data_IF_485043337399
#
_entry.id   IF_485043337399
#
_cell.length_a   1.000
_cell.length_b   1.000
_cell.length_c   1.000
_cell.angle_alpha   90.00
_cell.angle_beta   90.00
_cell.angle_gamma   90.00
#
_symmetry.space_group_name_H-M   'P 1'
#
loop_
_entity.id
_entity.type
_entity.pdbx_description
1 polymer ?
#
# COMPACT_ATOMS: atom_id res chain seq x y z
N UNK A 1 -8.76 -41.92 -1.06
CA UNK A 1 -9.86 -41.84 -2.26
C UNK A 1 -10.51 -40.45 -2.37
N UNK A 2 -9.36 -39.48 -2.63
CA UNK A 2 -9.17 -39.07 -3.97
C UNK A 2 -7.46 -38.21 -4.25
N UNK A 3 -6.75 -39.13 -4.75
CA UNK A 3 -5.31 -38.96 -5.50
C UNK A 3 -5.82 -38.31 -6.47
N UNK A 4 -6.09 -37.21 -6.68
CA UNK A 4 -6.14 -36.30 -8.29
C UNK A 4 -4.53 -36.76 -8.73
N UNK A 5 -4.10 -37.43 -9.58
CA UNK A 5 -2.96 -37.62 -10.35
C UNK A 5 -3.31 -36.70 -11.46
N UNK A 6 -2.55 -35.35 -11.41
CA UNK A 6 -2.97 -34.65 -12.61
C UNK A 6 -1.42 -34.64 -13.11
N UNK A 7 -0.76 -34.93 -13.72
CA UNK A 7 0.12 -34.87 -14.85
C UNK A 7 1.07 -34.18 -14.87
N UNK A 8 2.17 -35.09 -14.81
CA UNK A 8 3.68 -34.76 -14.78
C UNK A 8 4.11 -33.01 -15.07
N UNK A 9 4.16 -32.49 -13.73
CA UNK A 9 4.72 -31.11 -13.85
C UNK A 9 5.96 -30.82 -14.62
N UNK A 10 6.12 -30.54 -16.30
CA UNK A 10 7.44 -30.87 -16.49
C UNK A 10 8.30 -30.03 -15.68
N UNK A 11 9.30 -30.98 -14.87
CA UNK A 11 9.95 -30.33 -13.98
C UNK A 11 10.97 -29.38 -14.24
N UNK A 12 11.53 -29.13 -15.32
CA UNK A 12 11.81 -28.37 -16.02
C UNK A 12 11.24 -26.78 -16.35
N UNK A 13 10.14 -27.00 -16.65
CA UNK A 13 9.75 -25.31 -16.22
C UNK A 13 8.95 -25.11 -15.03
N UNK A 14 8.47 -25.92 -13.96
CA UNK A 14 8.91 -24.89 -12.11
C UNK A 14 10.11 -24.98 -12.26
N UNK A 15 11.16 -25.49 -12.56
CA UNK A 15 12.65 -25.06 -12.79
C UNK A 15 12.85 -23.84 -12.99
N UNK A 16 12.43 -23.52 -14.59
CA UNK A 16 13.09 -22.74 -14.81
C UNK A 16 12.22 -20.94 -14.10
N UNK A 17 10.60 -20.88 -14.05
CA UNK A 17 10.12 -20.24 -13.65
C UNK A 17 10.13 -20.21 -12.15
N UNK A 18 10.60 -21.20 -11.11
CA UNK A 18 11.17 -20.49 -9.88
C UNK A 18 12.43 -20.21 -9.75
N UNK A 19 13.27 -19.90 -10.45
CA UNK A 19 14.68 -19.56 -10.47
C UNK A 19 14.95 -17.75 -10.21
N UNK A 20 15.50 -17.30 -9.16
CA UNK A 20 15.25 -16.04 -9.66
C UNK A 20 15.75 -15.07 -10.49
N UNK A 21 16.82 -16.12 -11.12
CA UNK A 21 17.70 -14.93 -12.37
C UNK A 21 16.34 -14.94 -13.59
N UNK A 22 15.57 -16.11 -13.89
CA UNK A 22 14.20 -15.70 -14.77
C UNK A 22 13.18 -14.56 -14.09
N UNK A 23 13.26 -14.04 -12.95
CA UNK A 23 12.62 -13.63 -12.22
C UNK A 23 13.67 -11.48 -12.47
N UNK A 24 14.23 -11.64 -12.40
CA UNK A 24 15.65 -10.83 -12.70
C UNK A 24 15.35 -10.06 -14.19
N UNK A 25 15.28 -11.48 -15.10
CA UNK A 25 15.43 -11.32 -16.57
C UNK A 25 14.13 -10.32 -16.84
N UNK A 26 13.03 -10.83 -16.42
CA UNK A 26 11.28 -10.26 -16.86
C UNK A 26 11.28 -9.30 -16.22
N UNK A 27 11.86 -8.93 -15.41
CA UNK A 27 12.35 -7.41 -14.34
C UNK A 27 13.09 -6.43 -15.31
N UNK A 28 14.08 -6.75 -16.03
CA UNK A 28 14.82 -5.90 -16.73
C UNK A 28 14.06 -5.63 -18.10
N UNK A 29 13.35 -6.52 -18.24
CA UNK A 29 12.58 -6.44 -19.69
C UNK A 29 11.32 -4.95 -19.67
N UNK A 30 10.64 -5.68 -18.29
CA UNK A 30 9.89 -4.89 -17.96
C UNK A 30 10.49 -3.20 -18.09
N UNK A 31 11.24 -3.32 -17.16
CA UNK A 31 12.30 -1.60 -16.73
C UNK A 31 12.24 -0.98 -18.37
N UNK A 32 12.98 -1.81 -18.93
CA UNK A 32 13.22 -1.55 -20.68
C UNK A 32 11.94 -1.25 -21.36
N UNK A 33 10.99 -2.12 -21.29
CA UNK A 33 9.71 -1.63 -21.88
C UNK A 33 9.02 -0.17 -21.10
N UNK A 34 9.09 -0.07 -19.87
CA UNK A 34 8.80 1.31 -19.89
C UNK A 34 9.37 2.62 -19.60
N UNK A 35 10.74 1.87 -19.83
CA UNK A 35 11.47 3.27 -20.78
C UNK A 35 10.96 3.65 -22.10
N UNK A 36 11.04 2.70 -22.60
CA UNK A 36 10.39 2.70 -23.85
C UNK A 36 9.05 3.64 -24.25
N UNK A 37 8.32 3.62 -23.65
CA UNK A 37 6.85 3.91 -23.36
C UNK A 37 7.03 5.60 -22.89
N UNK A 38 7.99 6.07 -22.53
CA UNK A 38 8.24 7.52 -22.01
C UNK A 38 9.15 7.80 -23.32
N UNK A 39 10.11 7.43 -24.05
CA UNK A 39 10.81 7.91 -25.08
C UNK A 39 9.40 7.78 -26.05
N UNK A 40 8.75 7.02 -26.05
CA UNK A 40 7.60 7.03 -27.49
C UNK A 40 6.77 8.30 -26.81
N UNK A 41 6.48 8.36 -25.79
CA UNK A 41 5.12 9.43 -25.65
C UNK A 41 6.26 10.80 -25.59
N UNK A 42 7.74 11.08 -25.43
CA UNK A 42 7.95 12.21 -25.58
C UNK A 42 8.37 12.73 -27.25
N UNK A 43 8.86 11.51 -28.10
CA UNK A 43 8.76 11.87 -29.39
C UNK A 43 7.54 12.00 -30.12
N UNK A 44 6.54 11.55 -29.48
CA UNK A 44 5.04 11.87 -30.18
C UNK A 44 4.71 13.43 -29.66
N UNK A 45 5.19 13.71 -28.68
CA UNK A 45 5.21 15.15 -28.47
C UNK A 45 6.27 16.06 -29.24
N UNK A 46 7.28 15.91 -29.69
CA UNK A 46 8.08 16.16 -30.83
C UNK A 46 7.61 16.51 -32.37
N UNK A 47 6.81 15.14 -32.38
CA UNK A 47 6.13 14.80 -33.77
C UNK A 47 6.77 14.30 -34.63
N UNK A 48 7.84 13.34 -34.30
CA UNK A 48 8.36 12.30 -34.88
C UNK A 48 7.75 11.22 -34.58
N UNK A 49 7.92 10.45 -35.86
CA UNK A 49 7.30 9.00 -36.16
C UNK A 49 7.86 7.97 -35.20
N UNK A 50 6.96 7.39 -34.79
CA UNK A 50 7.12 6.22 -33.90
C UNK A 50 6.57 4.99 -34.02
N UNK A 51 6.76 4.77 -35.36
CA UNK A 51 6.13 3.40 -36.13
C UNK A 51 7.51 2.17 -35.82
N UNK A 52 8.23 2.22 -35.42
CA UNK A 52 9.54 1.59 -34.98
C UNK A 52 9.00 1.01 -33.26
N UNK A 53 8.13 1.90 -32.73
CA UNK A 53 7.49 0.97 -31.52
C UNK A 53 6.66 -0.19 -31.76
N UNK A 54 5.73 0.35 -32.36
CA UNK A 54 4.73 -0.73 -32.72
C UNK A 54 5.02 -2.28 -32.72
N UNK A 55 6.44 -2.79 -33.85
CA UNK A 55 6.72 -3.79 -33.27
C UNK A 55 7.43 -4.34 -32.25
N UNK A 56 8.55 -3.72 -31.59
CA UNK A 56 8.65 -3.82 -30.13
C UNK A 56 7.61 -3.98 -29.17
N UNK A 57 6.38 -3.19 -29.15
CA UNK A 57 5.41 -3.49 -28.44
C UNK A 57 4.66 -5.24 -28.41
N UNK A 58 4.55 -5.08 -29.81
CA UNK A 58 4.01 -6.67 -30.05
C UNK A 58 4.97 -7.90 -29.45
N UNK A 59 6.52 -7.73 -29.62
CA UNK A 59 7.55 -7.60 -29.13
C UNK A 59 7.33 -8.36 -27.64
N UNK A 60 7.38 -7.52 -27.00
CA UNK A 60 7.02 -7.40 -25.43
C UNK A 60 5.56 -8.28 -24.72
N UNK A 61 4.73 -7.71 -25.78
CA UNK A 61 2.89 -8.38 -25.26
C UNK A 61 3.69 -9.72 -25.28
N UNK A 62 4.19 -10.47 -26.68
CA UNK A 62 4.39 -11.75 -27.09
C UNK A 62 5.47 -12.39 -25.80
N UNK A 63 6.61 -11.74 -25.19
CA UNK A 63 7.40 -11.98 -24.28
C UNK A 63 6.08 -12.38 -22.78
N UNK A 64 5.46 -11.20 -22.77
CA UNK A 64 4.75 -11.56 -21.53
C UNK A 64 3.71 -12.58 -21.33
N UNK A 65 3.32 -13.04 -22.76
CA UNK A 65 2.37 -14.23 -22.74
C UNK A 65 3.07 -15.50 -23.01
N UNK A 66 4.22 -15.54 -23.34
CA UNK A 66 4.70 -16.86 -23.03
C UNK A 66 5.23 -16.62 -21.61
N UNK A 67 6.32 -16.01 -21.07
CA UNK A 67 5.77 -16.00 -19.37
C UNK A 67 4.87 -16.69 -18.71
N UNK A 68 3.99 -16.13 -18.80
CA UNK A 68 2.62 -16.39 -18.74
C UNK A 68 1.84 -17.78 -18.77
N UNK A 69 2.07 -18.21 -20.10
CA UNK A 69 2.16 -19.16 -20.19
C UNK A 69 3.06 -20.30 -19.34
N UNK A 70 4.65 -20.26 -19.28
CA UNK A 70 5.62 -21.05 -18.39
C UNK A 70 4.96 -20.98 -17.07
N UNK A 71 4.71 -19.87 -16.88
CA UNK A 71 4.33 -20.12 -15.34
C UNK A 71 2.66 -21.03 -14.99
N UNK A 72 1.81 -21.00 -15.99
CA UNK A 72 0.91 -21.43 -15.67
C UNK A 72 0.91 -22.68 -15.94
N UNK A 73 1.69 -23.53 -16.84
CA UNK A 73 2.09 -25.00 -16.74
C UNK A 73 2.90 -25.14 -15.79
N UNK A 74 4.05 -24.20 -15.37
CA UNK A 74 4.99 -24.46 -14.03
C UNK A 74 4.05 -24.74 -12.55
N UNK A 75 3.05 -23.88 -12.42
CA UNK A 75 2.10 -23.94 -11.03
C UNK A 75 1.32 -24.56 -10.93
N UNK A 76 0.38 -24.21 -12.14
CA UNK A 76 -0.75 -25.09 -12.48
C UNK A 76 -1.64 -24.33 -11.99
N UNK A 77 -2.74 -24.38 -13.31
CA UNK A 77 -3.96 -23.73 -12.81
C UNK A 77 -4.19 -22.99 -11.62
N UNK A 78 -5.29 -24.21 -10.65
CA UNK A 78 -5.35 -23.87 -9.19
C UNK A 78 -4.34 -22.70 -8.20
N UNK A 79 -2.97 -22.55 -8.21
CA UNK A 79 -2.43 -22.09 -7.78
C UNK A 79 -2.10 -20.44 -8.24
N UNK A 80 -1.78 -20.32 -9.91
CA UNK A 80 -2.13 -19.47 -10.69
C UNK A 80 -3.03 -18.33 -10.39
N UNK A 81 -4.33 -19.14 -10.10
CA UNK A 81 -6.04 -17.94 -9.84
C UNK A 81 -6.07 -17.75 -8.79
N UNK A 82 -4.94 -18.62 -7.78
CA UNK A 82 -4.80 -17.60 -6.23
C UNK A 82 -3.75 -16.64 -5.72
N UNK A 83 -2.75 -16.33 -7.11
CA UNK A 83 -1.78 -15.37 -6.95
C UNK A 83 -2.44 -13.86 -7.58
N UNK A 84 -2.74 -13.29 -6.87
CA UNK A 84 -3.50 -11.85 -7.09
C UNK A 84 -2.27 -11.04 -8.26
N UNK A 85 -1.21 -11.33 -8.46
CA UNK A 85 -0.03 -11.06 -9.22
C UNK A 85 -0.05 -11.75 -10.74
N UNK A 86 -0.69 -13.07 -10.80
CA UNK A 86 -0.70 -13.79 -12.15
C UNK A 86 -1.88 -13.17 -11.91
N UNK A 87 -3.10 -12.78 -11.41
CA UNK A 87 -4.01 -12.67 -12.05
C UNK A 87 -4.15 -10.98 -12.46
N UNK A 88 -3.53 -10.16 -12.24
CA UNK A 88 -2.67 -9.12 -12.75
C UNK A 88 -2.26 -8.91 -13.89
N UNK A 89 -1.32 -10.29 -14.13
CA UNK A 89 0.03 -10.29 -15.03
C UNK A 89 -1.35 -10.16 -16.31
N UNK A 90 -2.06 -11.52 -16.18
CA UNK A 90 -3.07 -12.21 -17.21
C UNK A 90 -3.71 -11.05 -17.87
N UNK A 91 -4.66 -10.44 -16.72
CA UNK A 91 -5.28 -9.24 -17.05
C UNK A 91 -4.88 -8.29 -18.27
N UNK A 92 -3.30 -7.78 -18.16
CA UNK A 92 -2.61 -7.12 -18.52
C UNK A 92 -1.98 -7.49 -20.01
N UNK A 93 -2.25 -8.98 -20.08
CA UNK A 93 -1.60 -9.43 -21.16
C UNK A 93 -2.86 -9.78 -22.60
N UNK A 94 -4.14 -9.80 -21.50
CA UNK A 94 -5.71 -10.11 -22.43
C UNK A 94 -5.51 -8.64 -23.05
N UNK A 95 -5.70 -7.41 -22.05
CA UNK A 95 -5.92 -5.99 -22.81
C UNK A 95 -4.94 -5.90 -24.05
N UNK A 96 -3.64 -6.06 -23.42
CA UNK A 96 -2.50 -5.81 -24.58
C UNK A 96 -2.75 -6.71 -26.02
N UNK A 97 -3.39 -7.78 -25.75
CA UNK A 97 -4.09 -8.55 -26.75
C UNK A 97 -5.00 -8.23 -27.20
N UNK A 98 -5.80 -7.31 -26.97
CA UNK A 98 -7.14 -7.06 -27.51
C UNK A 98 -6.97 -5.70 -28.03
N UNK A 99 -6.15 -4.64 -27.70
CA UNK A 99 -5.77 -3.94 -28.05
C UNK A 99 -5.17 -3.78 -29.71
N UNK A 100 -3.99 -4.65 -29.59
CA UNK A 100 -3.27 -5.45 -31.31
C UNK A 100 -4.42 -5.92 -31.77
N UNK A 101 -5.45 -6.66 -31.56
CA UNK A 101 -6.88 -6.98 -31.98
C UNK A 101 -7.32 -5.73 -32.81
N UNK A 102 -7.47 -4.98 -32.05
CA UNK A 102 -8.42 -3.85 -32.23
C UNK A 102 -7.87 -2.86 -33.34
N UNK A 103 -6.25 -2.46 -33.03
CA UNK A 103 -5.86 -1.92 -34.35
C UNK A 103 -6.03 -2.91 -35.17
N UNK A 104 -5.60 -3.74 -35.42
CA UNK A 104 -5.48 -4.80 -36.58
C UNK A 104 -6.96 -4.81 -37.54
N UNK A 105 -7.93 -4.95 -36.27
CA UNK A 105 -9.28 -4.97 -37.46
C UNK A 105 -10.33 -3.78 -37.22
N UNK A 106 -9.43 -2.82 -36.75
CA UNK A 106 -10.58 -1.48 -36.40
C UNK A 106 -10.33 -0.65 -37.52
N UNK A 107 -9.47 -1.02 -38.45
CA UNK A 107 -9.51 -0.07 -40.03
C UNK A 107 -10.67 0.00 -40.57
N UNK A 108 -11.77 -0.79 -40.13
CA UNK A 108 -13.08 -1.38 -41.25
C UNK A 108 -14.23 -0.43 -40.83
N UNK A 109 -14.58 0.07 -39.76
CA UNK A 109 -16.02 1.03 -39.10
C UNK A 109 -15.96 1.74 -38.73
N UNK A 110 -16.67 3.01 -39.57
CA UNK A 110 -17.13 4.20 -38.77
C UNK A 110 -17.56 4.86 -37.88
N UNK A 111 -17.69 3.90 -36.89
CA UNK A 111 -18.33 3.84 -35.65
C UNK A 111 -17.06 4.70 -34.46
N UNK A 112 -17.07 5.65 -34.37
CA UNK A 112 -15.97 6.45 -33.32
C UNK A 112 -14.76 6.23 -33.20
N UNK A 113 -13.83 6.71 -34.22
CA UNK A 113 -12.63 6.35 -34.41
C UNK A 113 -11.81 7.33 -33.37
N UNK A 114 -12.41 8.41 -33.00
CA UNK A 114 -11.28 9.29 -32.00
C UNK A 114 -11.58 8.82 -30.76
N UNK A 115 -12.94 8.05 -30.32
CA UNK A 115 -12.91 7.54 -28.74
C UNK A 115 -11.96 6.21 -28.72
N UNK A 116 -12.40 5.53 -30.15
CA UNK A 116 -11.53 3.93 -29.82
C UNK A 116 -9.83 4.53 -30.13
N UNK A 117 -9.43 5.92 -30.76
CA UNK A 117 -7.95 5.94 -30.68
C UNK A 117 -7.70 6.65 -28.88
N UNK A 118 -8.63 8.01 -28.02
CA UNK A 118 -8.35 7.69 -27.08
C UNK A 118 -8.39 6.57 -26.02
N UNK A 119 -9.09 5.66 -26.37
CA UNK A 119 -9.22 4.19 -25.57
C UNK A 119 -8.11 3.23 -25.58
N UNK A 120 -7.55 3.11 -27.03
CA UNK A 120 -6.41 2.37 -27.24
C UNK A 120 -5.49 3.40 -26.69
N UNK A 121 -4.75 4.35 -26.88
CA UNK A 121 -4.22 4.89 -26.24
C UNK A 121 -3.57 4.96 -24.82
N UNK A 122 -5.09 5.12 -24.08
CA UNK A 122 -5.06 4.44 -22.66
C UNK A 122 -4.81 3.41 -22.47
N UNK A 123 -5.55 1.90 -22.98
CA UNK A 123 -5.38 0.80 -22.64
C UNK A 123 -3.81 0.58 -22.89
N UNK A 124 -2.70 1.44 -23.72
CA UNK A 124 -1.48 1.32 -24.17
C UNK A 124 -0.94 1.44 -22.76
N UNK A 125 -1.27 2.94 -21.96
CA UNK A 125 -0.52 3.28 -20.76
C UNK A 125 -1.21 2.52 -19.51
N UNK A 126 -1.79 1.33 -19.59
CA UNK A 126 -2.22 0.39 -18.37
C UNK A 126 -1.02 -0.55 -18.51
N UNK A 127 0.04 -0.66 -19.33
CA UNK A 127 1.59 -1.89 -19.95
C UNK A 127 2.66 -1.26 -18.35
N UNK A 128 2.03 0.30 -18.13
CA UNK A 128 3.28 0.59 -17.28
C UNK A 128 2.60 -0.01 -16.07
N UNK A 129 1.53 -0.28 -15.70
CA UNK A 129 1.32 -0.83 -14.15
C UNK A 129 2.05 -2.48 -14.25
N UNK A 130 2.44 -2.71 -14.87
CA UNK A 130 3.60 -4.02 -15.06
C UNK A 130 4.69 -3.60 -14.73
N UNK A 131 5.13 -2.85 -14.55
CA UNK A 131 6.12 -1.68 -13.55
C UNK A 131 5.95 -1.90 -11.66
N UNK A 132 4.65 -1.81 -11.29
CA UNK A 132 4.02 -2.23 -10.25
C UNK A 132 4.35 -3.82 -9.64
N UNK A 133 4.77 -4.52 -10.27
CA UNK A 133 4.98 -6.35 -9.76
C UNK A 133 6.51 -5.59 -9.29
N UNK A 134 7.74 -4.96 -9.44
CA UNK A 134 8.72 -4.96 -9.08
C UNK A 134 9.06 -4.57 -7.47
N UNK A 135 7.54 -4.06 -7.26
CA UNK A 135 7.30 -3.72 -5.89
C UNK A 135 7.37 -5.13 -4.68
N UNK A 136 6.67 -5.57 -5.27
CA UNK A 136 6.56 -7.06 -4.61
C UNK A 136 8.36 -7.47 -4.03
N UNK A 137 9.30 -6.96 -5.07
CA UNK A 137 10.76 -7.30 -5.05
C UNK A 137 11.29 -6.93 -4.13
N UNK A 138 10.78 -5.28 -3.88
CA UNK A 138 11.29 -4.80 -2.72
C UNK A 138 10.61 -4.67 -1.37
N UNK A 139 10.83 -5.09 -0.35
CA UNK A 139 10.22 -5.92 0.33
C UNK A 139 10.25 -4.57 1.60
N UNK A 140 10.90 -3.56 1.46
CA UNK A 140 10.52 -2.58 2.22
C UNK A 140 9.41 -1.42 1.44
N UNK A 141 9.38 -1.12 0.04
CA UNK A 141 8.31 -0.66 -1.02
C UNK A 141 6.93 -1.54 -0.39
N UNK A 142 7.55 -2.71 -0.62
CA UNK A 142 5.40 -3.52 -0.58
C UNK A 142 5.62 -3.96 0.82
N UNK A 143 5.89 -3.39 2.25
CA UNK A 143 5.42 -3.28 3.63
C UNK A 143 5.17 -2.01 3.86
N UNK A 144 5.04 -1.24 2.84
CA UNK A 144 4.78 0.06 3.01
C UNK A 144 3.05 -0.32 2.71
N UNK A 145 3.56 -0.20 1.10
CA UNK A 145 1.72 -0.75 0.70
C UNK A 145 1.13 -1.53 1.10
N UNK A 146 1.36 -2.74 1.77
CA UNK A 146 0.69 -3.38 2.47
C UNK A 146 0.05 -2.56 3.82
N UNK A 147 1.02 -2.21 4.31
CA UNK A 147 0.82 -1.63 5.52
C UNK A 147 -0.39 -0.38 5.42
N UNK A 148 -0.68 0.29 4.32
CA UNK A 148 -1.55 1.05 3.67
C UNK A 148 -2.64 0.41 3.23
N UNK A 149 -2.67 -0.62 2.43
CA UNK A 149 -4.11 -1.38 2.03
C UNK A 149 -4.99 -2.18 3.25
N UNK A 150 -3.79 -2.77 4.27
CA UNK A 150 -4.55 -3.11 5.27
C UNK A 150 -5.09 -2.06 5.94
N UNK A 151 -4.81 -0.95 6.18
CA UNK A 151 -5.44 -0.11 7.03
C UNK A 151 -6.65 0.88 6.29
N UNK A 152 -7.09 0.20 5.00
CA UNK A 152 -7.94 0.34 4.14
C UNK A 152 -9.38 1.20 4.70
N UNK A 153 -9.83 0.61 6.05
CA UNK A 153 -10.82 0.69 6.62
C UNK A 153 -10.84 1.93 7.25
N UNK A 154 -10.25 2.75 8.08
CA UNK A 154 -9.60 3.63 8.37
C UNK A 154 -9.26 4.77 7.18
N UNK A 155 -8.49 4.42 6.36
CA UNK A 155 -8.17 5.56 5.06
C UNK A 155 -9.89 5.81 4.28
N UNK A 156 -10.38 4.94 4.33
CA UNK A 156 -11.63 4.92 3.51
C UNK A 156 -12.47 5.93 4.08
N UNK A 157 -12.62 5.19 5.48
CA UNK A 157 -13.27 6.17 6.24
C UNK A 157 -13.67 7.43 6.37
N UNK A 158 -11.98 7.95 6.52
CA UNK A 158 -11.43 9.33 6.95
C UNK A 158 -11.74 9.89 5.60
N UNK A 159 -11.21 9.43 4.42
CA UNK A 159 -11.28 10.21 2.89
C UNK A 159 -12.90 10.70 2.82
N UNK A 160 -13.89 9.49 3.21
CA UNK A 160 -14.97 9.22 2.81
C UNK A 160 -15.72 10.26 3.63
N UNK A 161 -15.23 10.61 4.54
CA UNK A 161 -15.43 12.57 5.90
C UNK A 161 -15.11 13.47 4.81
N UNK A 162 -13.77 13.15 4.77
CA UNK A 162 -12.98 14.56 3.64
C UNK A 162 -14.03 14.76 2.64
N UNK A 163 -14.83 14.13 1.73
CA UNK A 163 -15.18 13.98 0.44
C UNK A 163 -16.56 14.72 0.79
N UNK A 164 -16.97 14.22 1.56
CA UNK A 164 -18.46 14.30 2.10
C UNK A 164 -18.11 15.76 2.86
N UNK A 165 -17.48 16.58 3.47
CA UNK A 165 -17.08 18.04 3.95
C UNK A 165 -16.81 18.82 2.90
N UNK A 166 -16.24 18.05 1.68
CA UNK A 166 -15.66 18.75 0.74
C UNK A 166 -17.36 19.35 0.23
N UNK A 167 -18.27 18.10 -0.16
CA UNK A 167 -19.56 18.60 -1.18
C UNK A 167 -20.57 19.35 -0.03
N UNK A 168 -20.07 19.17 1.48
CA UNK A 168 -20.96 20.12 1.88
C UNK A 168 -21.33 21.37 2.08
N UNK A 169 -19.77 21.96 2.12
CA UNK A 169 -19.05 23.00 1.78
C UNK A 169 -19.11 23.51 0.09
N UNK A 170 -18.78 22.61 -1.20
CA UNK A 170 -19.14 23.25 -2.48
C UNK A 170 -20.54 23.55 -2.55
N UNK A 171 -21.58 22.90 -2.01
CA UNK A 171 -22.73 23.08 -1.75
C UNK A 171 -23.26 24.86 -1.52
N UNK A 172 -22.92 24.69 -0.34
CA UNK A 172 -22.99 26.19 0.41
C UNK A 172 -22.14 27.05 -0.39
N UNK A 173 -21.26 26.92 -0.98
CA UNK A 173 -20.17 27.74 -1.34
C UNK A 173 -20.64 28.12 -3.31
N UNK A 174 -21.59 27.09 -3.28
CA UNK A 174 -22.50 27.96 -4.92
C UNK A 174 -23.54 28.16 -4.75
N UNK A 175 -23.99 28.52 -3.49
CA UNK A 175 -25.43 28.84 -2.74
C UNK A 175 -24.99 30.94 -2.60
N UNK A 176 -24.00 30.39 -1.60
CA UNK A 176 -23.64 31.94 -0.78
C UNK A 176 -22.56 32.80 -2.13
N UNK A 177 -22.01 32.38 -3.35
CA UNK A 177 -20.98 32.98 -3.89
C UNK A 177 -21.85 33.20 -5.36
N UNK A 178 -22.01 31.84 -6.07
CA UNK A 178 -23.01 31.73 -7.14
C UNK A 178 -23.78 32.36 -7.56
N UNK A 179 -24.53 32.49 -6.53
CA UNK A 179 -25.95 33.29 -6.59
C UNK A 179 -25.60 34.67 -6.31
N UNK A 180 -25.03 35.22 -5.78
CA UNK A 180 -25.11 36.43 -5.29
C UNK A 180 -24.74 37.55 -6.59
N UNK A 181 -25.84 38.12 -7.19
CA UNK A 181 -26.12 38.89 -7.99
C UNK A 181 -24.45 40.28 -8.06
N UNK A 182 -24.63 40.28 -6.83
CA UNK A 182 -23.71 41.61 -6.36
C UNK A 182 -22.38 41.40 -6.48
N UNK A 183 -22.02 39.99 -6.01
CA UNK A 183 -20.51 39.85 -6.27
C UNK A 183 -20.20 39.48 -7.54
N UNK A 184 -20.86 39.23 -8.92
CA UNK A 184 -21.10 38.91 -10.16
C UNK A 184 -20.84 40.13 -11.07
N UNK A 185 -21.50 41.59 -10.35
CA UNK A 185 -21.15 42.24 -11.34
C UNK A 185 -19.72 42.77 -11.65
N UNK A 186 -18.67 42.17 -10.83
CA UNK A 186 -17.58 42.70 -10.82
C UNK A 186 -16.83 41.31 -11.70
N UNK A 187 -16.54 41.99 -12.85
CA UNK A 187 -15.61 40.79 -13.92
C UNK A 187 -14.83 40.40 -13.92
N UNK A 188 -13.97 40.90 -12.15
CA UNK A 188 -12.76 40.02 -12.01
C UNK A 188 -13.35 38.74 -11.04
N UNK A 189 -14.04 39.71 -10.05
CA UNK A 189 -14.61 38.39 -9.12
C UNK A 189 -15.58 37.17 -10.33
N UNK A 190 -16.50 37.45 -11.17
CA UNK A 190 -17.24 36.76 -11.85
C UNK A 190 -16.11 35.67 -12.59
N UNK A 191 -15.12 36.06 -12.89
CA UNK A 191 -14.36 34.98 -14.11
C UNK A 191 -13.72 34.11 -13.00
N UNK A 192 -13.45 34.14 -11.80
CA UNK A 192 -12.83 33.47 -10.66
C UNK A 192 -14.04 32.80 -9.88
N UNK A 193 -15.07 32.92 -9.86
CA UNK A 193 -16.60 32.14 -9.58
C UNK A 193 -17.04 31.22 -11.08
N UNK A 194 -16.88 31.60 -12.28
CA UNK A 194 -16.90 30.97 -13.17
C UNK A 194 -15.78 30.33 -13.73
N UNK A 195 -14.78 30.15 -13.30
CA UNK A 195 -13.63 29.20 -13.05
C UNK A 195 -13.68 28.24 -12.35
N UNK A 196 -13.98 28.67 -10.38
CA UNK A 196 -13.72 27.84 -9.90
C UNK A 196 -15.11 27.56 -8.58
N UNK A 197 -16.34 27.83 -9.36
CA UNK A 197 -17.35 27.69 -8.44
C UNK A 197 -18.75 27.63 -9.28
N UNK A 198 -18.36 27.20 -10.71
CA UNK A 198 -19.33 27.20 -11.54
C UNK A 198 -20.09 25.85 -11.52
N UNK A 199 -19.79 24.70 -10.96
CA UNK A 199 -20.31 23.71 -10.43
C UNK A 199 -20.32 23.03 -9.31
N UNK A 200 -20.93 22.12 -8.60
CA UNK A 200 -20.40 21.47 -7.66
C UNK A 200 -19.19 20.72 -7.54
N UNK A 201 -19.10 19.86 -8.78
CA UNK A 201 -17.64 18.75 -8.49
C UNK A 201 -16.66 20.02 -9.05
N UNK A 202 -16.82 21.03 -10.09
CA UNK A 202 -15.28 22.21 -9.88
C UNK A 202 -15.24 22.64 -8.34
N UNK A 203 -16.60 22.91 -7.85
CA UNK A 203 -16.15 23.88 -6.48
C UNK A 203 -15.24 22.80 -5.22
N UNK A 204 -15.45 21.56 -5.22
CA UNK A 204 -14.94 20.26 -5.00
C UNK A 204 -13.85 19.86 -5.45
N UNK A 205 -13.72 19.99 -6.69
CA UNK A 205 -11.62 20.18 -7.01
C UNK A 205 -11.31 21.73 -6.38
N UNK A 206 -11.38 22.72 -6.72
CA UNK A 206 -11.60 23.87 -5.88
C UNK A 206 -11.03 23.89 -4.34
N UNK A 207 -12.17 23.62 -3.86
CA UNK A 207 -11.57 23.38 -1.97
C UNK A 207 -11.01 21.78 -1.74
N UNK A 208 -10.25 21.14 -2.64
CA UNK A 208 -9.40 20.31 -2.52
C UNK A 208 -8.28 21.41 -2.45
N UNK A 209 -7.84 22.84 -3.42
CA UNK A 209 -6.71 23.04 -3.42
C UNK A 209 -6.95 24.05 -1.73
N UNK A 210 -7.93 23.63 -1.23
CA UNK A 210 -7.81 24.21 0.14
C UNK A 210 -7.46 23.47 1.08
N UNK A 211 -7.56 22.12 0.52
CA UNK A 211 -7.48 21.11 1.75
C UNK A 211 -5.63 20.81 1.61
N UNK A 212 -5.22 21.72 0.55
CA UNK A 212 -3.77 21.56 0.45
C UNK A 212 -2.99 23.20 0.59
N UNK A 213 -3.35 23.79 1.18
CA UNK A 213 -3.40 25.47 0.97
C UNK A 213 -2.52 25.82 -0.15
N UNK A 214 -3.03 25.04 -1.52
CA UNK A 214 -1.90 25.52 -3.14
C UNK A 214 -2.40 26.43 -3.13
N UNK A 215 -1.84 27.82 -3.14
CA UNK A 215 -2.32 28.67 -4.24
C UNK A 215 -3.28 29.42 -3.89
N UNK A 216 -4.36 29.45 -2.63
CA UNK A 216 -5.59 29.72 -2.76
C UNK A 216 -6.17 31.03 -2.24
N UNK A 217 -5.40 31.99 -2.16
CA UNK A 217 -5.18 33.49 -1.39
C UNK A 217 -5.73 34.34 -2.75
N UNK A 218 -5.44 33.51 -4.12
CA UNK A 218 -6.06 34.47 -5.57
C UNK A 218 -7.82 34.31 -5.20
N UNK A 219 -7.92 32.93 -4.62
CA UNK A 219 -9.59 32.91 -4.66
C UNK A 219 -10.20 33.66 -3.94
N UNK A 220 -9.39 33.05 -2.00
CA UNK A 220 -10.48 34.06 -1.42
C UNK A 220 -10.38 35.25 -1.10
N UNK A 221 -9.20 36.01 -0.63
CA UNK A 221 -8.84 37.57 -1.08
C UNK A 221 -9.96 38.12 -1.77
N UNK A 222 -9.90 38.38 -3.24
CA UNK A 222 -11.04 39.13 -3.80
C UNK A 222 -12.38 39.26 -3.12
N UNK A 223 -13.01 37.75 -2.79
CA UNK A 223 -14.03 37.31 -2.28
C UNK A 223 -14.45 38.13 -1.19
N UNK A 224 -13.40 37.93 -0.11
CA UNK A 224 -14.02 38.55 0.92
C UNK A 224 -13.50 40.17 1.03
N UNK A 225 -12.83 40.54 0.33
CA UNK A 225 -12.95 41.73 0.36
C UNK A 225 -14.00 42.78 0.04
N UNK A 226 -14.60 42.41 -0.94
CA UNK A 226 -15.85 42.77 -1.56
C UNK A 226 -17.17 41.87 -0.49
N UNK A 227 -17.35 41.07 -0.20
CA UNK A 227 -18.10 40.69 0.92
C UNK A 227 -17.33 39.83 2.39
N UNK A 228 -16.52 40.57 3.35
CA UNK A 228 -16.11 40.34 4.14
C UNK A 228 -16.84 39.08 5.19
N UNK A 229 -18.44 38.63 5.15
CA UNK A 229 -18.71 37.49 5.48
C UNK A 229 -18.40 36.08 4.77
N UNK A 230 -17.82 36.36 3.88
CA UNK A 230 -17.26 35.41 3.44
C UNK A 230 -15.81 34.72 3.80
N UNK A 231 -15.83 35.55 4.73
CA UNK A 231 -14.26 35.28 5.74
C UNK A 231 -14.30 34.31 6.33
N UNK A 232 -15.69 34.16 7.03
CA UNK A 232 -16.25 33.19 8.15
C UNK A 232 -16.21 32.00 7.25
N UNK A 233 -16.60 31.49 6.16
CA UNK A 233 -16.70 30.47 5.00
C UNK A 233 -15.64 29.58 4.75
N UNK A 234 -14.84 30.82 4.25
CA UNK A 234 -12.92 29.92 3.76
C UNK A 234 -12.21 29.97 5.19
N UNK A 235 -12.45 30.96 5.81
CA UNK A 235 -11.34 30.28 7.25
C UNK A 235 -12.50 28.74 8.02
N UNK A 236 -13.65 28.39 8.12
CA UNK A 236 -13.96 27.53 8.48
C UNK A 236 -14.00 26.36 7.87
N UNK A 237 -14.13 26.19 6.15
CA UNK A 237 -13.41 25.40 5.92
C UNK A 237 -12.24 24.90 6.05
N UNK A 238 -10.95 26.05 6.20
CA UNK A 238 -9.44 25.73 6.27
C UNK A 238 -9.45 25.04 7.56
N UNK A 239 -9.99 25.59 8.73
CA UNK A 239 -9.74 24.93 10.26
C UNK A 239 -10.81 23.59 9.89
N UNK A 240 -11.29 23.63 9.65
CA UNK A 240 -12.37 21.98 9.44
C UNK A 240 -11.39 21.02 8.83
N UNK A 241 -11.00 21.03 7.57
CA UNK A 241 -10.12 20.28 6.95
C UNK A 241 -9.03 20.56 7.54
N UNK A 242 -8.11 21.38 7.79
CA UNK A 242 -7.35 20.96 8.63
C UNK A 242 -7.03 19.99 9.59
N UNK A 243 -8.05 20.15 10.35
CA UNK A 243 -8.46 18.98 11.64
C UNK A 243 -8.82 17.89 11.31
N UNK A 244 -9.36 17.86 10.10
CA UNK A 244 -9.75 16.14 9.81
C UNK A 244 -8.87 15.68 8.71
N UNK A 245 -7.94 16.64 8.23
CA UNK A 245 -6.13 15.88 7.89
C UNK A 245 -5.74 15.72 9.38
N UNK A 246 -5.50 16.57 9.91
CA UNK A 246 -4.49 16.11 11.00
C UNK A 246 -5.29 14.85 12.02
N UNK A 247 -6.48 14.81 12.07
CA UNK A 247 -6.95 13.40 12.34
C UNK A 247 -6.96 12.29 11.52
N UNK A 248 -6.74 11.99 10.47
CA UNK A 248 -6.22 11.24 9.10
C UNK A 248 -4.89 11.07 10.01
N UNK A 249 -4.05 11.80 9.65
CA UNK A 249 -2.43 11.40 9.63
C UNK A 249 -2.01 11.13 11.72
N UNK A 250 -2.82 11.62 11.95
CA UNK A 250 -2.92 11.13 13.60
C UNK A 250 -3.26 9.33 13.38
N UNK A 251 -4.68 9.13 13.24
CA UNK A 251 -4.95 7.83 13.30
C UNK A 251 -4.27 7.06 12.17
N UNK A 252 -3.45 7.56 10.97
CA UNK A 252 -2.17 5.88 10.57
C UNK A 252 -1.48 6.26 11.68
N UNK A 253 -0.72 7.00 12.01
CA UNK A 253 0.49 6.99 13.10
C UNK A 253 -0.10 6.31 14.26
N UNK A 254 -1.30 6.78 14.79
CA UNK A 254 -1.67 5.80 15.99
C UNK A 254 -2.11 3.90 15.78
N UNK A 255 -2.61 3.74 14.54
CA UNK A 255 -2.55 2.56 13.77
C UNK A 255 -1.25 1.66 13.70
N UNK A 256 -0.56 2.45 13.21
CA UNK A 256 1.19 2.04 12.92
C UNK A 256 1.50 1.72 14.19
N UNK A 257 1.27 2.73 15.34
CA UNK A 257 2.13 2.22 16.50
C UNK A 257 1.75 0.92 17.10
N UNK A 258 -0.27 1.19 17.37
CA UNK A 258 -0.72 -0.02 17.60
C UNK A 258 -0.33 -1.45 17.34
N UNK A 259 -0.11 -1.63 15.67
CA UNK A 259 0.33 -2.55 15.16
C UNK A 259 1.68 -2.91 15.52
N UNK A 260 2.68 -2.06 15.63
CA UNK A 260 3.76 -2.57 15.71
C UNK A 260 4.28 -2.58 17.17
N UNK A 261 3.46 -1.90 17.91
CA UNK A 261 3.09 -2.69 19.83
C UNK A 261 2.90 -4.14 19.71
N UNK A 262 1.73 -4.19 18.97
CA UNK A 262 1.28 -5.39 18.61
C UNK A 262 2.01 -6.60 18.13
N UNK A 263 2.98 -6.16 17.29
CA UNK A 263 3.91 -7.67 16.79
C UNK A 263 5.23 -7.37 17.65
N UNK A 264 5.79 -6.27 18.82
CA UNK A 264 6.79 -6.78 19.77
C UNK A 264 6.27 -7.20 20.74
N UNK A 265 4.43 -7.54 21.26
CA UNK A 265 4.41 -8.44 22.68
C UNK A 265 4.39 -9.98 21.90
N UNK A 266 4.10 -9.92 20.68
CA UNK A 266 3.79 -11.30 19.94
C UNK A 266 5.32 -11.78 20.19
N UNK A 267 6.24 -11.15 19.44
CA UNK A 267 7.60 -11.80 19.41
C UNK A 267 8.28 -11.71 20.99
N UNK A 268 7.78 -11.00 22.09
CA UNK A 268 8.33 -10.98 23.34
C UNK A 268 7.41 -12.11 24.08
N UNK A 269 6.33 -12.55 23.46
CA UNK A 269 5.65 -13.44 24.47
C UNK A 269 6.45 -15.05 23.57
N UNK A 270 6.97 -14.92 22.21
CA UNK A 270 7.78 -15.99 21.50
C UNK A 270 8.98 -16.42 22.33
N UNK A 271 9.55 -15.44 22.52
CA UNK A 271 10.97 -15.10 22.86
C UNK A 271 10.96 -15.56 24.77
N UNK A 272 9.67 -15.64 25.36
CA UNK A 272 9.40 -16.03 26.66
C UNK A 272 9.09 -17.58 26.76
N UNK A 273 8.31 -18.10 25.89
CA UNK A 273 8.27 -19.29 25.40
C UNK A 273 9.58 -20.45 25.48
N UNK A 274 10.62 -19.50 24.71
CA UNK A 274 11.79 -20.25 23.99
C UNK A 274 12.54 -20.86 25.24
N UNK A 275 12.89 -19.64 26.09
CA UNK A 275 13.50 -19.08 27.51
C UNK A 275 13.01 -20.19 28.64
N UNK A 276 11.47 -20.48 28.51
CA UNK A 276 10.42 -21.57 29.43
C UNK A 276 10.99 -22.66 29.03
N UNK A 277 11.21 -23.06 27.68
CA UNK A 277 11.57 -24.30 27.06
C UNK A 277 12.62 -24.45 27.55
N UNK A 278 13.96 -23.89 27.05
CA UNK A 278 15.30 -24.11 27.74
C UNK A 278 15.41 -23.96 29.07
N UNK A 279 14.92 -23.38 29.79
CA UNK A 279 14.50 -23.43 31.27
C UNK A 279 14.05 -24.50 31.78
N UNK A 280 13.27 -24.83 31.62
CA UNK A 280 12.06 -26.46 32.24
C UNK A 280 12.98 -27.43 32.65
N UNK A 281 14.05 -27.98 31.03
CA UNK A 281 14.89 -28.89 31.62
C UNK A 281 15.67 -28.98 32.66
N UNK A 282 16.44 -27.54 32.56
CA UNK A 282 17.21 -27.55 34.06
C UNK A 282 16.74 -27.07 35.00
N UNK A 283 15.64 -26.54 35.32
CA UNK A 283 14.82 -27.15 36.54
C UNK A 283 14.34 -27.98 37.28
N UNK A 284 13.78 -28.83 35.84
CA UNK A 284 13.59 -30.37 36.38
C UNK A 284 14.94 -30.99 36.80
N UNK A 285 16.23 -30.78 36.40
CA UNK A 285 17.30 -31.35 37.02
C UNK A 285 17.75 -30.76 38.69
N UNK A 286 17.52 -29.69 38.66
CA UNK A 286 17.56 -29.32 40.45
C UNK A 286 16.67 -29.85 40.99
N UNK A 287 15.28 -29.49 40.66
CA UNK A 287 13.85 -30.17 41.55
C UNK A 287 14.75 -31.72 41.67
N UNK A 288 14.84 -32.41 40.79
CA UNK A 288 15.29 -33.91 40.73
C UNK A 288 16.61 -34.63 42.29
N UNK A 289 17.21 -33.00 41.40
CA UNK A 289 18.82 -33.28 42.86
C UNK A 289 18.02 -32.99 44.02
N UNK A 290 17.50 -32.14 43.99
CA UNK A 290 16.44 -32.38 45.80
C UNK A 290 15.66 -32.84 46.44
N UNK A 291 14.93 -34.18 45.26
CA UNK A 291 14.13 -35.04 45.94
C UNK A 291 15.40 -36.05 46.69
N UNK A 292 15.49 -36.15 47.64
CA UNK A 292 16.07 -36.87 48.29
C UNK A 292 15.52 -38.55 48.23
N UNK A 293 14.37 -38.84 48.06
CA UNK A 293 13.22 -39.65 48.44
C UNK A 293 12.26 -40.20 47.38
N UNK A 294 12.71 -39.71 45.99
CA UNK A 294 12.57 -40.25 45.15
C UNK A 294 10.66 -40.12 45.10
N UNK A 295 10.14 -39.39 45.51
CA UNK A 295 8.73 -39.65 45.59
C UNK A 295 7.84 -38.75 44.45
N UNK A 296 8.69 -37.44 43.75
CA UNK A 296 8.27 -36.79 43.20
C UNK A 296 7.50 -35.89 43.42
N UNK A 297 7.78 -35.48 44.79
CA UNK A 297 7.71 -34.02 45.66
C UNK A 297 8.22 -33.57 46.20
N UNK A 298 9.14 -32.62 46.69
CA UNK A 298 10.08 -31.70 47.20
C UNK A 298 9.37 -30.83 48.60
N UNK A 299 9.59 -31.98 49.67
CA UNK A 299 8.77 -31.30 51.12
C UNK A 299 9.94 -30.25 51.45
N UNK A 300 9.18 -28.85 52.54
CA UNK A 300 10.27 -28.05 52.91
C UNK A 300 11.45 -28.67 53.72
N UNK A 301 11.35 -29.49 54.20
CA UNK A 301 12.45 -29.97 55.16
C UNK A 301 13.76 -30.61 54.05
N UNK A 302 13.78 -31.03 52.40
CA UNK A 302 14.44 -31.36 52.07
C UNK A 302 15.17 -29.90 51.11
N UNK A 303 13.74 -28.83 51.07
CA UNK A 303 14.27 -27.55 50.73
C UNK A 303 15.74 -27.16 51.92
N UNK A 304 15.65 -27.25 52.89
CA UNK A 304 16.16 -26.66 53.73
C UNK A 304 17.37 -27.19 53.85
N UNK A 305 17.49 -28.78 53.85
CA UNK A 305 18.85 -29.82 53.82
C UNK A 305 20.18 -29.79 52.70
N UNK A 306 19.03 -29.08 51.93
CA UNK A 306 20.30 -28.95 50.17
C UNK A 306 21.85 -27.74 51.03
N UNK A 307 22.46 -28.14 50.51
CA UNK A 307 23.83 -27.68 50.88
C UNK A 307 24.10 -26.48 49.41
N UNK A 308 24.07 -25.05 49.77
CA UNK A 308 24.11 -24.33 48.97
C UNK A 308 24.79 -24.28 46.91
N UNK A 309 25.91 -25.16 47.31
CA UNK A 309 26.83 -25.71 46.41
C UNK A 309 26.30 -26.15 45.26
N UNK A 310 24.77 -26.97 45.28
CA UNK A 310 24.39 -28.08 44.46
C UNK A 310 23.29 -27.22 43.60
N UNK A 311 23.29 -25.77 43.99
CA UNK A 311 22.15 -25.05 43.17
C UNK A 311 23.42 -24.15 42.09
N UNK A 312 23.36 -24.14 40.45
CA UNK A 312 23.92 -23.59 39.47
C UNK A 312 24.11 -22.04 39.88
N UNK A 313 25.90 -21.69 39.97
CA UNK A 313 25.83 -20.20 40.58
C UNK A 313 25.29 -19.07 39.34
N UNK A 314 24.92 -19.73 38.29
CA UNK A 314 23.96 -18.63 36.72
C UNK A 314 22.44 -18.97 37.43
N UNK A 315 21.83 -19.63 38.44
CA UNK A 315 20.48 -19.20 38.71
C UNK A 315 20.77 -17.89 39.75
N UNK A 316 21.95 -18.21 41.05
CA UNK A 316 21.92 -16.88 41.63
C UNK A 316 22.06 -15.40 41.39
N UNK A 317 22.79 -15.27 39.87
CA UNK A 317 23.41 -14.63 39.30
C UNK A 317 22.17 -13.43 38.91
N UNK A 318 21.39 -14.51 37.84
CA UNK A 318 19.97 -13.48 37.33
C UNK A 318 18.96 -13.56 38.57
N UNK A 319 18.71 -14.11 39.49
CA UNK A 319 17.57 -13.88 40.35
C UNK A 319 18.25 -13.67 41.62
N UNK A 320 19.36 -13.01 42.26
CA UNK A 320 19.52 -12.27 42.83
C UNK A 320 18.65 -10.92 43.25
N UNK A 321 17.78 -11.23 44.23
CA UNK A 321 16.91 -9.59 44.32
C UNK A 321 17.81 -8.01 44.10
N UNK A 322 19.14 -8.13 44.34
CA UNK A 322 19.84 -6.94 43.94
C UNK A 322 19.72 -6.13 42.23
N UNK A 323 18.55 -7.28 41.42
CA UNK A 323 18.75 -6.56 40.17
C UNK A 323 17.41 -5.12 39.73
N UNK A 324 16.76 -5.90 41.02
CA UNK A 324 14.93 -4.64 40.75
C UNK A 324 15.46 -3.37 41.17
N UNK A 325 16.37 -3.32 42.01
CA UNK A 325 16.90 -1.97 42.58
C UNK A 325 18.17 -0.92 41.33
N UNK A 326 18.69 -1.87 40.43
CA UNK A 326 19.56 -1.17 39.54
C UNK A 326 19.10 -1.15 38.11
N UNK A 327 17.77 -1.93 38.10
CA UNK A 327 16.66 -1.53 37.17
C UNK A 327 15.80 -0.09 37.42
N UNK A 328 15.55 -0.11 38.31
CA UNK A 328 14.23 1.74 38.60
C UNK A 328 15.78 2.84 38.44
N UNK A 329 16.84 2.29 38.91
CA UNK A 329 17.92 4.19 38.28
C UNK A 329 18.27 3.88 37.23
N UNK A 330 18.06 3.29 36.59
CA UNK A 330 18.12 2.86 34.89
C UNK A 330 17.32 4.11 34.10
N UNK A 331 15.72 4.11 34.48
CA UNK A 331 14.68 4.57 34.35
C UNK A 331 14.14 6.53 34.73
N UNK A 332 15.14 6.44 35.76
CA UNK A 332 15.13 8.15 36.39
C UNK A 332 16.53 9.27 36.35
N UNK A 333 17.40 8.72 35.43
CA UNK A 333 17.89 9.53 34.70
C UNK A 333 17.81 9.68 33.13
#
# INVERSE_FOLDING_TARGET
MYQFRWLAQPRLCLRIVSSRWFDYAIGCVILFNSLLVGIEVQLSLVGQDVDWMQPLDTGFIALYFIELCMRLIGMGWRQCFCDGWFLLDFTLVVLGIVTVFVLMFGSGGDLGLLESVLVVRAMRLLRLIRALRMLKYFRTVWRLVYGLLTSHNAMFSTLALILLTLYVFACLGVELITKDENLLEIAEIKLIVDTHFISVFVSMLTLVQFVTVDSVAYIYAPLIKEKPILALYFFAIILIVSIALMNLVTAVLVEGALENAAHDREADKLNLQEKLKEAVPRLREVFAAMDANGDGNVTLEEIEAVPMDVIPKEFFEKNSVGSMQAQHARWCE
#
